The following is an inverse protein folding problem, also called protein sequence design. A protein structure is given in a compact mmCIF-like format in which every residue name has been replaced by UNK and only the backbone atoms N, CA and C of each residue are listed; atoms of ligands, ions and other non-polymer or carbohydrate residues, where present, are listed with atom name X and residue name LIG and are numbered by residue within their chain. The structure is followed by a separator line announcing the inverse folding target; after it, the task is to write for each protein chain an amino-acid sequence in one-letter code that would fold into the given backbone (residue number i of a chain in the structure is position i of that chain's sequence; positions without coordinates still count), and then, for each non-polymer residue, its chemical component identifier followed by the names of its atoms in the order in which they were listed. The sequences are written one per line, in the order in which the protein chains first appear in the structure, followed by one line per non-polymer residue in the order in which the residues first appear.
data_IF_888747439236
#
_entry.id   IF_888747439236
#
_cell.length_a   1.000
_cell.length_b   1.000
_cell.length_c   1.000
_cell.angle_alpha   90.00
_cell.angle_beta   90.00
_cell.angle_gamma   90.00
#
_symmetry.space_group_name_H-M   'P 1'
#
loop_
_entity.id
_entity.type
_entity.pdbx_description
1 polymer ?
#
# COMPACT_ATOMS: atom_id res chain seq x y z
N UNK A 1 -17.69 3.93 13.42
CA UNK A 1 -17.40 3.99 12.06
C UNK A 1 -17.16 2.70 11.77
N UNK A 2 -17.68 2.07 10.69
CA UNK A 2 -17.43 0.64 10.23
C UNK A 2 -16.61 0.43 8.85
N UNK A 3 -15.65 -0.40 8.34
CA UNK A 3 -15.05 -0.17 7.42
C UNK A 3 -15.06 -1.94 7.17
N UNK A 4 -15.95 -2.23 5.58
CA UNK A 4 -16.05 -3.54 5.22
C UNK A 4 -14.75 -3.52 4.54
N UNK A 5 -14.21 -5.02 4.55
CA UNK A 5 -12.89 -5.04 3.68
C UNK A 5 -13.29 -5.93 2.97
N UNK A 6 -13.93 -6.20 1.66
CA UNK A 6 -14.20 -7.69 0.78
C UNK A 6 -13.00 -8.28 0.40
N UNK A 7 -12.58 -9.20 1.09
CA UNK A 7 -11.96 -9.96 0.23
C UNK A 7 -12.46 -10.37 -0.91
N UNK A 8 -12.10 -10.41 -2.06
CA UNK A 8 -12.51 -10.44 -3.85
C UNK A 8 -13.00 -12.02 -3.74
N UNK A 9 -13.36 -12.52 -5.34
CA UNK A 9 -13.74 -13.52 -5.41
C UNK A 9 -12.52 -14.56 -5.27
N UNK A 10 -11.98 -14.70 -4.30
CA UNK A 10 -10.99 -15.74 -3.83
C UNK A 10 -11.92 -17.02 -3.85
N UNK A 11 -11.21 -17.75 -4.20
CA UNK A 11 -11.69 -19.81 -3.90
C UNK A 11 -10.79 -19.99 -2.65
N UNK A 12 -11.52 -20.24 -1.20
CA UNK A 12 -10.80 -20.88 -0.49
C UNK A 12 -10.33 -19.79 0.47
N UNK A 13 -10.31 -18.34 0.51
CA UNK A 13 -10.22 -17.22 1.89
C UNK A 13 -11.00 -17.80 2.92
N UNK A 14 -11.88 -18.34 2.96
CA UNK A 14 -13.10 -18.91 3.63
C UNK A 14 -12.42 -19.95 4.58
N UNK A 15 -11.29 -20.63 3.80
CA UNK A 15 -10.76 -21.43 5.01
C UNK A 15 -9.03 -20.64 5.70
N UNK A 16 -8.85 -20.26 4.84
CA UNK A 16 -7.91 -19.06 5.49
C UNK A 16 -8.59 -18.13 6.85
N UNK A 17 -9.48 -17.78 6.50
CA UNK A 17 -10.18 -16.72 7.57
C UNK A 17 -11.17 -17.64 8.64
N UNK A 18 -11.45 -18.80 8.31
CA UNK A 18 -11.60 -19.58 9.31
C UNK A 18 -10.98 -20.13 9.92
N UNK A 19 -10.01 -20.14 10.23
CA UNK A 19 -8.57 -20.39 10.58
C UNK A 19 -7.88 -19.17 11.27
N UNK A 20 -8.61 -18.33 11.04
CA UNK A 20 -8.04 -17.34 11.98
C UNK A 20 -8.77 -16.41 13.06
N UNK A 21 -10.24 -17.19 13.10
CA UNK A 21 -10.84 -17.03 14.08
C UNK A 21 -9.95 -17.50 15.60
N UNK A 22 -8.86 -18.65 15.06
CA UNK A 22 -8.33 -18.91 16.11
C UNK A 22 -6.34 -18.76 16.44
N UNK A 23 -6.16 -18.20 15.40
CA UNK A 23 -4.47 -17.92 15.10
C UNK A 23 -3.99 -15.82 15.00
N UNK A 24 -3.75 -16.05 15.59
CA UNK A 24 -2.56 -15.12 16.35
C UNK A 24 -2.98 -13.62 16.05
N UNK A 25 -3.05 -12.81 16.85
CA UNK A 25 -3.34 -11.29 16.83
C UNK A 25 -1.88 -10.60 16.05
N UNK A 26 -1.55 -11.73 15.44
CA UNK A 26 -0.51 -10.81 14.99
C UNK A 26 -0.29 -11.04 13.39
N UNK A 27 -1.83 -11.24 12.86
CA UNK A 27 -2.11 -11.04 11.37
C UNK A 27 -2.96 -9.56 11.42
N UNK A 28 -3.87 -9.38 12.07
CA UNK A 28 -4.34 -8.57 11.97
C UNK A 28 -4.18 -6.70 12.95
N UNK A 29 -3.31 -5.84 12.72
CA UNK A 29 -2.80 -5.22 13.19
C UNK A 29 -3.59 -3.81 13.28
N UNK A 30 -4.16 -3.13 14.02
CA UNK A 30 -4.89 -1.69 14.18
C UNK A 30 -4.63 -1.00 15.08
N UNK A 31 -4.54 0.49 14.64
CA UNK A 31 -4.12 1.36 15.79
C UNK A 31 -5.79 1.91 16.43
N UNK A 32 -6.52 1.82 15.84
CA UNK A 32 -7.75 2.18 16.93
C UNK A 32 -8.93 1.19 16.50
N UNK A 33 -9.76 0.78 17.39
CA UNK A 33 -10.96 0.13 17.61
C UNK A 33 -10.50 -1.41 17.24
N UNK A 34 -11.78 -2.12 16.50
CA UNK A 34 -11.05 -3.65 16.49
C UNK A 34 -11.89 -4.42 15.23
N UNK A 35 -11.02 -4.72 14.66
CA UNK A 35 -11.11 -5.37 13.35
C UNK A 35 -11.02 -7.17 13.35
N UNK A 36 -12.28 -7.23 12.92
CA UNK A 36 -12.32 -8.73 12.80
C UNK A 36 -12.87 -9.69 11.43
N UNK A 37 -12.58 -11.18 11.40
CA UNK A 37 -14.09 -11.09 10.52
C UNK A 37 -15.26 -11.74 10.35
N UNK A 38 -16.30 -11.26 9.93
CA UNK A 38 -17.65 -11.42 9.79
C UNK A 38 -17.72 -12.90 8.80
N UNK A 39 -17.64 -14.30 9.20
CA UNK A 39 -18.29 -14.92 7.70
C UNK A 39 -19.70 -14.77 7.06
N UNK A 40 -20.69 -14.19 8.24
CA UNK A 40 -21.92 -13.55 7.47
C UNK A 40 -21.86 -12.74 6.49
N UNK A 41 -20.99 -11.90 6.49
CA UNK A 41 -20.66 -10.35 5.50
C UNK A 41 -19.63 -11.02 4.89
N UNK A 42 -18.69 -12.26 4.76
CA UNK A 42 -18.08 -12.43 3.65
C UNK A 42 -16.81 -11.47 3.23
N UNK A 43 -16.19 -11.00 5.00
CA UNK A 43 -15.60 -9.52 5.00
C UNK A 43 -14.74 -9.05 6.09
N UNK A 44 -13.82 -8.77 6.54
CA UNK A 44 -13.40 -8.05 7.26
C UNK A 44 -14.22 -7.27 7.67
N UNK A 45 -14.63 -6.55 9.13
CA UNK A 45 -15.38 -6.02 9.63
C UNK A 45 -14.41 -5.16 10.63
N UNK A 46 -13.77 -4.11 10.30
CA UNK A 46 -13.62 -2.74 11.28
C UNK A 46 -14.23 -2.38 11.75
N UNK A 47 -14.32 -2.20 12.81
CA UNK A 47 -15.55 -1.40 14.00
C UNK A 47 -14.78 -0.47 14.85
N UNK A 48 -14.80 1.18 14.69
CA UNK A 48 -14.37 2.14 15.71
C UNK A 48 -15.77 2.22 16.13
N UNK A 49 -15.58 2.94 17.48
CA UNK A 49 -16.33 2.83 18.70
C UNK A 49 -16.78 4.72 18.76
N UNK A 50 -15.67 5.04 18.66
CA UNK A 50 -15.56 6.79 18.11
C UNK A 50 -14.23 7.19 17.35
N UNK A 51 -14.72 8.15 16.85
CA UNK A 51 -13.59 8.84 15.84
C UNK A 51 -12.96 10.21 16.42
N UNK A 52 -11.69 10.54 15.97
CA UNK A 52 -11.20 11.47 16.49
C UNK A 52 -12.09 12.69 16.51
N UNK A 53 -12.56 14.09 17.02
CA UNK A 53 -12.74 14.98 16.64
C UNK A 53 -11.80 15.81 15.89
N UNK A 54 -12.72 16.91 15.08
CA UNK A 54 -11.97 17.86 14.30
C UNK A 54 -10.55 18.65 15.64
N UNK A 55 -9.98 18.78 14.92
CA UNK A 55 -8.80 19.30 16.35
C UNK A 55 -8.32 18.94 17.15
N UNK A 56 -8.20 17.34 17.10
CA UNK A 56 -7.11 16.91 18.11
C UNK A 56 -6.05 15.87 16.79
N UNK A 57 -4.86 16.84 16.71
CA UNK A 57 -3.69 16.87 16.21
C UNK A 57 -3.42 15.78 16.93
N UNK A 58 -2.44 14.48 15.67
CA UNK A 58 -1.59 13.37 16.04
C UNK A 58 -2.65 12.39 16.31
N UNK A 59 -3.95 11.96 16.33
CA UNK A 59 -4.51 11.13 16.55
C UNK A 59 -5.66 11.02 14.90
N UNK A 60 -5.41 11.28 14.27
CA UNK A 60 -6.48 11.87 13.32
C UNK A 60 -6.33 10.93 12.39
N UNK A 61 -5.48 10.17 11.94
CA UNK A 61 -5.31 9.05 11.21
C UNK A 61 -5.11 7.25 11.91
N UNK A 62 -6.05 6.51 11.55
CA UNK A 62 -6.11 5.31 11.80
C UNK A 62 -5.50 4.42 10.77
N UNK A 63 -5.06 3.59 11.02
CA UNK A 63 -4.28 2.63 9.98
C UNK A 63 -4.69 1.16 10.35
N UNK A 64 -5.09 0.37 9.77
CA UNK A 64 -5.56 -1.05 9.66
C UNK A 64 -4.19 -1.88 8.22
N UNK A 65 -3.91 -2.60 9.14
CA UNK A 65 -2.65 -3.82 8.15
C UNK A 65 -3.14 -5.01 8.63
N UNK A 66 -3.41 -5.91 7.75
CA UNK A 66 -3.79 -7.67 7.66
C UNK A 66 -2.52 -8.53 6.92
N UNK A 67 -1.98 -8.64 7.23
CA UNK A 67 -0.83 -9.60 6.59
C UNK A 67 -1.80 -11.02 6.65
N UNK A 68 -1.66 -11.53 5.72
CA UNK A 68 -2.03 -12.96 5.54
C UNK A 68 -0.93 -13.89 4.94
N UNK A 69 -0.66 -14.94 5.85
CA UNK A 69 0.39 -16.08 5.38
C UNK A 69 -0.21 -17.17 4.99
N UNK A 70 0.09 -17.54 3.57
CA UNK A 70 -0.37 -18.27 2.61
C UNK A 70 0.20 -19.33 3.11
N UNK A 71 -0.29 -20.69 3.17
CA UNK A 71 0.79 -21.89 3.64
C UNK A 71 1.24 -22.33 1.73
N UNK A 72 2.34 -23.08 1.84
CA UNK A 72 3.08 -23.86 0.41
C UNK A 72 1.72 -24.43 -0.36
N UNK A 73 0.50 -24.64 0.15
CA UNK A 73 -0.92 -25.27 -0.76
C UNK A 73 -2.14 -24.53 -0.84
N UNK A 74 -1.95 -23.05 -0.55
CA UNK A 74 -2.88 -21.63 -0.59
C UNK A 74 -2.05 -20.93 -2.18
N UNK A 75 -2.84 -20.71 -2.90
CA UNK A 75 -2.82 -20.26 -4.13
C UNK A 75 -3.15 -19.01 -3.64
N UNK A 76 -2.00 -18.15 -4.61
CA UNK A 76 -2.13 -16.30 -4.10
C UNK A 76 -3.31 -15.90 -5.31
N UNK A 77 -4.00 -15.04 -4.95
CA UNK A 77 -5.11 -14.86 -5.57
C UNK A 77 -4.68 -13.82 -6.91
N UNK A 78 -5.45 -14.02 -8.13
CA UNK A 78 -4.98 -13.21 -8.61
C UNK A 78 -5.39 -11.78 -8.96
N UNK A 79 -6.58 -11.51 -8.32
CA UNK A 79 -7.72 -10.53 -7.95
C UNK A 79 -8.08 -10.03 -6.58
N UNK A 80 -7.52 -9.38 -6.03
CA UNK A 80 -8.28 -8.75 -4.56
C UNK A 80 -9.20 -7.50 -4.79
N UNK A 81 -10.52 -7.69 -4.40
CA UNK A 81 -11.23 -6.42 -4.33
C UNK A 81 -10.24 -5.14 -4.09
N UNK A 82 -10.40 -4.30 -4.54
CA UNK A 82 -9.64 -2.94 -4.74
C UNK A 82 -9.84 -1.70 -3.90
N UNK A 83 -11.12 -2.08 -3.28
CA UNK A 83 -12.29 -0.89 -2.43
C UNK A 83 -12.73 -1.42 -1.50
N UNK A 84 -12.59 -0.30 -0.39
CA UNK A 84 -13.08 -0.67 1.27
C UNK A 84 -14.41 0.35 0.93
N UNK A 85 -15.43 -0.32 1.98
CA UNK A 85 -16.71 0.58 1.90
C UNK A 85 -16.51 0.65 3.59
N UNK A 86 -16.37 2.42 3.76
CA UNK A 86 -16.42 3.10 4.98
C UNK A 86 -18.01 3.53 5.35
N UNK A 87 -18.74 3.50 6.64
CA UNK A 87 -19.79 3.71 6.89
C UNK A 87 -19.83 4.63 8.00
N UNK A 88 -20.02 5.59 8.32
CA UNK A 88 -20.27 6.56 9.74
C UNK A 88 -21.40 7.22 9.97
N UNK A 89 -21.63 7.42 11.30
CA UNK A 89 -22.76 8.60 11.46
C UNK A 89 -21.95 9.57 12.64
N UNK A 90 -22.66 11.07 12.10
CA UNK A 90 -22.03 12.12 12.74
C UNK A 90 -23.28 12.34 13.57
N UNK A 91 -22.90 12.56 14.72
CA UNK A 91 -24.95 13.08 15.60
C UNK A 91 -24.12 14.83 15.55
N UNK A 92 -25.64 15.27 15.74
CA UNK A 92 -25.79 16.55 16.00
C UNK A 92 -25.12 17.77 14.36
N UNK A 93 -24.84 17.06 13.48
CA UNK A 93 -24.50 17.44 12.11
C UNK A 93 -24.98 17.73 11.40
N UNK A 94 -25.54 18.45 10.39
CA UNK A 94 -25.96 18.35 8.94
C UNK A 94 -24.97 18.12 7.84
N UNK A 95 -25.20 17.70 6.78
CA UNK A 95 -23.97 17.85 5.74
C UNK A 95 -24.86 18.89 4.89
N UNK A 96 -26.05 18.92 4.85
CA UNK A 96 -26.65 19.84 3.73
C UNK A 96 -27.02 21.14 4.24
N UNK A 97 -26.56 21.51 5.59
CA UNK A 97 -26.76 22.65 6.15
C UNK A 97 -28.07 23.41 6.12
N UNK A 98 -28.67 22.24 6.36
CA UNK A 98 -30.27 22.49 6.50
C UNK A 98 -30.54 22.31 8.19
N UNK A 99 -31.06 23.82 8.28
CA UNK A 99 -31.34 24.21 9.41
C UNK A 99 -33.30 23.84 9.50
N UNK A 100 -33.89 23.78 10.75
CA UNK A 100 -35.04 23.71 10.47
C UNK A 100 -35.67 25.47 11.54
N UNK A 101 -36.40 25.53 10.94
CA UNK A 101 -36.57 27.11 11.78
C UNK A 101 -37.52 27.37 12.67
N UNK A 102 -38.98 26.21 12.14
CA UNK A 102 -39.94 26.32 12.89
C UNK A 102 -40.57 25.01 12.96
N UNK A 103 -41.24 25.17 14.16
CA UNK A 103 -42.61 23.44 14.18
C UNK A 103 -43.58 24.08 14.95
N UNK A 104 -44.89 24.34 14.05
CA UNK A 104 -46.21 24.94 14.72
C UNK A 104 -47.17 23.49 15.04
N UNK A 105 -47.61 22.64 16.09
CA UNK A 105 -48.50 22.13 16.49
C UNK A 105 -49.66 22.99 17.21
N UNK A 106 -50.83 22.77 16.64
CA UNK A 106 -52.31 23.15 17.16
C UNK A 106 -52.76 21.89 18.04
N UNK A 107 -52.68 22.20 19.51
CA UNK A 107 -53.30 20.79 20.27
C UNK A 107 -53.92 21.67 21.31
N UNK A 108 -54.57 21.18 21.85
CA UNK A 108 -54.92 21.64 23.62
C UNK A 108 -53.96 21.63 24.36
N UNK A 109 -53.05 21.01 24.74
CA UNK A 109 -52.31 20.18 24.97
C UNK A 109 -50.93 20.15 24.15
N UNK A 110 -49.91 21.29 23.94
CA UNK A 110 -48.68 20.95 23.15
C UNK A 110 -47.69 20.47 23.58
N UNK A 111 -47.46 19.41 23.25
CA UNK A 111 -46.54 17.99 23.15
C UNK A 111 -44.73 18.89 23.27
N UNK A 112 -43.86 17.99 23.81
CA UNK A 112 -42.64 18.52 23.98
C UNK A 112 -41.94 18.74 22.24
N UNK A 113 -41.45 19.80 21.48
CA UNK A 113 -40.70 19.54 20.48
C UNK A 113 -39.45 19.03 20.98
N UNK A 114 -38.96 18.52 19.72
CA UNK A 114 -37.96 18.18 19.82
C UNK A 114 -36.93 17.64 18.66
N UNK A 115 -35.38 18.36 17.72
CA UNK A 115 -34.84 17.93 16.86
C UNK A 115 -33.85 17.22 16.90
N UNK A 116 -33.28 16.95 15.97
CA UNK A 116 -32.05 15.79 16.36
C UNK A 116 -31.67 15.41 14.60
N UNK A 117 -30.52 16.34 14.39
CA UNK A 117 -29.80 15.94 13.26
C UNK A 117 -28.92 14.56 13.47
N UNK A 118 -28.75 14.15 12.42
CA UNK A 118 -28.24 12.95 12.24
C UNK A 118 -27.47 12.78 10.46
N UNK A 119 -26.18 13.03 10.40
CA UNK A 119 -25.51 12.68 9.38
C UNK A 119 -24.93 11.35 9.17
N UNK A 120 -25.54 10.56 7.78
CA UNK A 120 -25.02 9.31 7.49
C UNK A 120 -23.84 9.25 6.28
N UNK A 121 -22.87 9.44 6.60
CA UNK A 121 -21.35 9.03 5.68
C UNK A 121 -21.28 7.69 5.10
N UNK A 122 -21.69 7.08 3.45
CA UNK A 122 -21.16 6.03 2.76
C UNK A 122 -20.17 6.23 1.92
N UNK A 123 -19.20 6.01 2.20
CA UNK A 123 -17.97 6.37 1.31
C UNK A 123 -17.44 4.67 0.51
N UNK A 124 -16.61 4.95 -0.33
CA UNK A 124 -15.93 3.85 -0.92
C UNK A 124 -14.27 5.08 -0.92
N UNK A 125 -13.15 4.11 -0.48
CA UNK A 125 -11.95 4.26 -0.45
C UNK A 125 -11.27 3.44 -1.23
N UNK A 126 -10.01 3.52 -1.99
CA UNK A 126 -9.50 2.56 -2.45
C UNK A 126 -8.22 1.99 -1.75
N UNK A 127 -8.24 0.44 -1.55
CA UNK A 127 -6.86 -0.45 -0.44
C UNK A 127 -5.80 -0.52 -1.30
N UNK A 128 -4.87 0.09 -0.78
CA UNK A 128 -3.24 -0.70 -1.20
C UNK A 128 -3.10 -1.98 -1.03
N UNK A 129 -2.76 -2.45 -1.89
CA UNK A 129 -1.98 -3.64 -1.44
C UNK A 129 -0.63 -4.31 -1.52
N UNK A 130 -0.09 -4.35 -0.23
CA UNK A 130 1.04 -4.68 -0.76
C UNK A 130 1.25 -6.59 -0.73
N UNK A 131 1.57 -7.04 -2.03
CA UNK A 131 1.97 -8.31 -1.80
C UNK A 131 3.20 -8.09 -1.32
N UNK A 132 4.03 -9.15 -0.38
CA UNK A 132 4.64 -9.59 0.34
C UNK A 132 5.83 -9.25 -0.89
N UNK A 133 6.80 -8.24 -0.97
CA UNK A 133 8.35 -9.00 -2.05
C UNK A 133 9.46 -9.83 -1.48
N UNK A 134 8.58 -11.03 -1.25
CA UNK A 134 9.71 -12.03 -1.41
C UNK A 134 10.99 -11.26 -2.65
N UNK A 135 12.08 -12.34 -2.29
CA UNK A 135 13.56 -11.57 -3.06
C UNK A 135 14.04 -10.55 -3.68
N UNK A 136 12.68 -9.85 -4.39
CA UNK A 136 12.64 -9.25 -5.53
C UNK A 136 13.55 -7.74 -5.07
N UNK A 137 13.34 -7.28 -4.05
CA UNK A 137 14.14 -5.96 -3.72
C UNK A 137 15.71 -6.01 -3.51
N UNK A 138 16.16 -7.49 -3.29
CA UNK A 138 17.08 -7.84 -2.88
C UNK A 138 17.84 -8.24 -4.68
N UNK A 139 17.31 -8.67 -5.13
CA UNK A 139 17.57 -8.98 -6.83
C UNK A 139 17.63 -7.88 -7.61
N UNK A 140 16.59 -7.08 -7.28
CA UNK A 140 16.58 -5.71 -8.23
C UNK A 140 17.23 -4.48 -7.42
N UNK A 141 18.65 -5.00 -6.42
CA UNK A 141 19.52 -4.58 -5.40
C UNK A 141 20.71 -4.75 -6.58
N UNK A 142 20.75 -6.25 -6.66
CA UNK A 142 22.32 -6.62 -7.52
C UNK A 142 21.98 -6.65 -8.92
N UNK A 143 20.92 -6.28 -9.31
CA UNK A 143 20.72 -6.22 -11.05
C UNK A 143 21.53 -4.79 -11.20
N UNK A 144 21.17 -3.82 -10.32
CA UNK A 144 22.18 -2.62 -10.84
C UNK A 144 23.88 -2.76 -10.68
N UNK A 145 24.41 -3.99 -9.76
CA UNK A 145 25.85 -4.26 -9.94
C UNK A 145 26.51 -4.35 -11.38
N UNK A 146 25.33 -5.32 -11.53
CA UNK A 146 26.23 -5.97 -13.40
C UNK A 146 25.83 -4.91 -14.21
N UNK A 147 25.34 -4.20 -14.57
CA UNK A 147 25.50 -3.08 -16.00
C UNK A 147 26.72 -2.35 -15.77
N UNK A 148 27.21 -2.02 -14.08
CA UNK A 148 28.43 -1.04 -13.86
C UNK A 148 29.34 -2.26 -14.29
N UNK A 149 29.56 -3.51 -13.77
CA UNK A 149 30.41 -4.33 -14.10
C UNK A 149 31.22 -4.70 -15.02
N UNK A 150 30.41 -4.58 -16.02
CA UNK A 150 30.06 -4.90 -18.07
C UNK A 150 30.91 -3.92 -18.20
N UNK A 151 30.06 -2.17 -17.83
CA UNK A 151 30.62 -0.96 -18.61
C UNK A 151 32.32 -0.85 -18.08
N UNK A 152 32.61 -1.32 -16.76
CA UNK A 152 33.95 -1.20 -16.22
C UNK A 152 34.99 -2.08 -16.47
N UNK A 153 34.31 -3.54 -17.27
CA UNK A 153 34.93 -4.32 -18.11
C UNK A 153 35.43 -3.33 -19.32
N UNK A 154 34.30 -3.11 -20.35
CA UNK A 154 34.61 -2.50 -21.18
C UNK A 154 35.04 -1.73 -21.03
N UNK A 155 35.07 -0.42 -20.36
CA UNK A 155 36.21 0.30 -20.26
C UNK A 155 37.71 0.04 -20.12
N UNK A 156 38.04 -1.16 -19.44
CA UNK A 156 39.58 -1.15 -19.25
C UNK A 156 39.58 -2.32 -20.11
N UNK A 157 39.08 -2.80 -21.26
CA UNK A 157 39.63 -3.47 -22.49
C UNK A 157 39.75 -2.39 -23.37
N UNK A 158 39.23 -1.05 -23.56
CA UNK A 158 39.12 0.00 -24.39
C UNK A 158 40.42 0.22 -23.89
N UNK A 159 41.04 0.57 -22.68
CA UNK A 159 42.64 0.84 -22.28
C UNK A 159 43.48 -0.05 -22.29
N UNK A 160 43.22 -1.37 -22.25
CA UNK A 160 44.55 -1.99 -23.12
C UNK A 160 44.82 -1.70 -24.40
N UNK A 161 43.51 -1.69 -25.38
CA UNK A 161 43.69 -1.30 -26.54
C UNK A 161 44.07 -0.31 -27.03
N UNK A 162 43.93 1.01 -26.21
CA UNK A 162 44.32 1.63 -26.79
C UNK A 162 46.47 2.32 -26.30
N UNK A 163 46.42 1.43 -24.95
CA UNK A 163 47.70 1.18 -24.79
C UNK A 163 48.72 0.27 -25.67
N UNK A 164 48.37 -0.60 -26.27
CA UNK A 164 48.84 -1.50 -26.91
C UNK A 164 48.96 -1.09 -28.20
N UNK A 165 47.85 -0.15 -29.02
CA UNK A 165 48.02 1.27 -29.82
C UNK A 165 49.07 1.99 -29.78
N UNK A 166 49.61 2.81 -28.83
CA UNK A 166 50.26 3.67 -28.47
C UNK A 166 51.94 2.83 -28.18
N UNK A 167 51.96 1.58 -28.05
CA UNK A 167 53.33 0.86 -27.65
C UNK A 167 53.52 0.46 -29.18
N UNK A 168 52.09 -0.15 -30.27
CA UNK A 168 52.85 0.26 -31.85
C UNK A 168 53.14 0.87 -32.54
N UNK A 169 52.84 2.24 -32.31
CA UNK A 169 53.17 3.27 -32.80
C UNK A 169 54.39 3.93 -32.18
N UNK A 170 54.47 3.49 -31.09
CA UNK A 170 56.35 3.95 -30.36
C UNK A 170 57.17 3.40 -31.49
N UNK A 171 56.68 1.53 -31.36
CA UNK A 171 57.68 0.50 -32.11
C UNK A 171 58.05 1.18 -33.55
N UNK A 172 57.13 1.42 -34.12
CA UNK A 172 56.80 2.41 -35.61
C UNK A 172 58.03 3.72 -35.48
N UNK A 173 57.89 4.42 -34.52
CA UNK A 173 58.26 5.97 -34.62
C UNK A 173 60.00 5.34 -34.56
N UNK A 174 60.43 4.08 -32.95
CA UNK A 174 61.90 3.55 -33.18
C UNK A 174 62.24 2.99 -34.07
N UNK A 175 61.33 1.72 -35.38
CA UNK A 175 61.87 1.65 -36.52
C UNK A 175 62.30 2.73 -37.23
N UNK A 176 61.44 4.09 -37.73
CA UNK A 176 61.55 4.86 -38.79
C UNK A 176 63.26 5.68 -38.38
N UNK A 177 63.13 6.21 -36.89
CA UNK A 177 64.43 6.85 -36.72
C UNK A 177 65.75 5.87 -36.55
N UNK A 178 65.88 4.69 -36.90
CA UNK A 178 67.03 3.70 -37.11
C UNK A 178 67.05 3.80 -38.27
N UNK A 179 66.39 4.32 -39.91
CA UNK A 179 66.76 4.20 -41.25
C UNK A 179 67.66 5.31 -41.62
N UNK A 180 67.97 6.21 -41.04
CA UNK A 180 68.45 7.75 -41.16
C UNK A 180 69.98 8.08 -41.02
N UNK A 181 70.56 7.06 -40.52
CA UNK A 181 72.04 6.94 -40.37
C UNK A 181 72.80 5.93 -41.56
N UNK A 182 72.56 6.44 -42.57
CA UNK A 182 73.88 5.30 -43.16
C UNK A 182 73.82 6.55 -44.43
N UNK A 183 74.63 7.83 -44.44
CA UNK A 183 75.54 8.40 -45.88
C UNK A 183 77.02 8.15 -45.68
#
# INVERSE_FOLDING_TARGET
MIIFCRTGKVKGIERLMGTVETAESALMEVTSGQAKYEHQHRAIVWRMSRLPKEGQGAYTTHTFSCRMNLTAYDQMPESLDKYCYVEFTMPATTVSHCVMRSVSVTSEDPPEKYVRYLARHEYRTEMEFSSGTGPADYLAATMKDSEQVKREEEARKLQEQQQQQQQQQQQQQNHESSSDDSS
#
